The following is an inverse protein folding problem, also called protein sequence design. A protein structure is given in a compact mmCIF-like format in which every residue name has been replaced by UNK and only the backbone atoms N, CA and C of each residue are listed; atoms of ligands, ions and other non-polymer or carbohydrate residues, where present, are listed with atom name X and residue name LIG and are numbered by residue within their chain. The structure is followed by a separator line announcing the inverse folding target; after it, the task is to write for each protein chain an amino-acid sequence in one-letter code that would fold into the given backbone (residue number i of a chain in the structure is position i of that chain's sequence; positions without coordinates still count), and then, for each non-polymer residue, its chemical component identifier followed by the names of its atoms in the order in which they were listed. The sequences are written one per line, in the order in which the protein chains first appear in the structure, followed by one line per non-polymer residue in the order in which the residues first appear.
data_IF_660953662550
#
_entry.id   IF_660953662550
#
_cell.length_a   1.000
_cell.length_b   1.000
_cell.length_c   1.000
_cell.angle_alpha   90.00
_cell.angle_beta   90.00
_cell.angle_gamma   90.00
#
_symmetry.space_group_name_H-M   'P 1'
#
loop_
_entity.id
_entity.type
_entity.pdbx_description
1 polymer ?
#
# COMPACT_ATOMS: atom_id res chain seq x y z
N UNK A 1 19.52 13.60 -2.47
CA UNK A 1 20.68 12.63 -3.14
C UNK A 1 21.17 11.83 -2.44
N UNK A 2 20.57 11.52 -0.89
CA UNK A 2 21.46 10.71 0.35
C UNK A 2 21.74 9.48 0.10
N UNK A 3 22.68 8.77 0.81
CA UNK A 3 23.44 7.60 0.96
C UNK A 3 22.69 6.84 0.77
N UNK A 4 21.40 6.48 0.83
CA UNK A 4 20.28 5.74 0.65
C UNK A 4 20.03 5.27 -0.73
N UNK A 5 19.96 6.13 -1.63
CA UNK A 5 19.51 6.19 -3.19
C UNK A 5 21.02 6.08 -3.63
N UNK A 6 22.13 6.53 -3.20
CA UNK A 6 23.58 5.81 -3.29
C UNK A 6 23.93 4.48 -3.62
N UNK A 7 23.18 3.83 -2.01
CA UNK A 7 23.36 2.34 -1.55
C UNK A 7 22.27 1.49 -2.54
N UNK A 8 21.07 1.79 -2.59
CA UNK A 8 20.07 1.51 -3.56
C UNK A 8 20.81 1.08 -5.23
N UNK A 9 21.09 2.03 -5.83
CA UNK A 9 21.75 2.28 -7.08
C UNK A 9 23.02 1.12 -7.06
N UNK A 10 23.77 1.17 -5.99
CA UNK A 10 24.59 -0.07 -5.94
C UNK A 10 23.75 -1.42 -5.95
N UNK A 11 22.73 -1.67 -5.42
CA UNK A 11 22.18 -3.13 -5.65
C UNK A 11 20.61 -3.28 -7.24
N UNK A 12 20.22 -1.95 -6.87
CA UNK A 12 19.65 -2.18 -8.03
C UNK A 12 20.14 -1.09 -9.43
N UNK A 13 21.33 -1.40 -10.05
CA UNK A 13 21.82 -0.71 -11.09
C UNK A 13 20.55 -0.17 -11.77
N UNK A 14 20.42 0.83 -12.08
CA UNK A 14 19.52 1.67 -13.32
C UNK A 14 17.78 1.98 -13.04
N UNK A 15 17.85 2.40 -11.71
CA UNK A 15 15.94 2.67 -11.23
C UNK A 15 15.88 3.70 -10.13
N UNK A 16 16.55 4.62 -10.46
CA UNK A 16 16.25 6.26 -9.86
C UNK A 16 15.70 7.15 -11.23
N UNK A 17 14.15 6.97 -10.98
CA UNK A 17 13.35 7.45 -12.36
C UNK A 17 13.09 9.11 -11.43
N UNK A 18 13.51 10.03 -11.77
CA UNK A 18 12.72 11.32 -11.28
C UNK A 18 11.99 12.04 -12.16
N UNK A 19 10.94 11.03 -12.55
CA UNK A 19 9.83 11.72 -13.30
C UNK A 19 8.36 11.80 -12.18
N UNK A 20 7.82 12.31 -12.43
CA UNK A 20 6.46 12.46 -11.64
C UNK A 20 5.36 11.98 -11.32
N UNK A 21 5.66 10.86 -12.52
CA UNK A 21 4.85 9.57 -12.66
C UNK A 21 4.78 8.59 -12.92
N UNK A 22 4.56 7.43 -11.90
CA UNK A 22 4.73 6.31 -12.20
C UNK A 22 3.68 5.42 -12.67
N UNK A 23 4.17 4.01 -12.94
CA UNK A 23 2.94 3.05 -13.82
C UNK A 23 2.93 2.02 -12.73
N UNK A 24 1.92 1.55 -12.26
CA UNK A 24 2.18 0.77 -11.17
C UNK A 24 1.15 -0.78 -12.04
N UNK A 25 1.82 -1.99 -12.56
CA UNK A 25 1.19 -3.07 -13.45
C UNK A 25 0.57 -3.90 -12.59
N UNK A 26 -0.29 -4.76 -13.13
CA UNK A 26 -0.93 -6.59 -12.68
C UNK A 26 -0.51 -6.95 -13.20
N UNK A 27 -0.23 -8.33 -12.75
CA UNK A 27 0.68 -9.16 -13.80
C UNK A 27 -0.43 -10.31 -13.84
N UNK A 28 -1.41 -10.26 -13.40
CA UNK A 28 -2.33 -11.44 -13.82
C UNK A 28 -2.86 -11.32 -14.96
N UNK A 29 -2.80 -12.25 -15.93
CA UNK A 29 -3.53 -12.08 -17.13
C UNK A 29 -4.92 -11.97 -17.47
N UNK A 30 -6.00 -12.74 -16.22
CA UNK A 30 -6.77 -12.50 -15.80
C UNK A 30 -7.89 -11.24 -15.23
N UNK A 31 -6.51 -9.98 -14.83
CA UNK A 31 -7.10 -8.73 -14.37
C UNK A 31 -7.70 -7.78 -15.21
N UNK A 32 -9.25 -7.33 -14.86
CA UNK A 32 -9.71 -6.07 -16.02
C UNK A 32 -8.86 -4.45 -15.36
N UNK A 33 -8.19 -4.53 -14.28
CA UNK A 33 -7.67 -3.17 -13.80
C UNK A 33 -6.19 -3.69 -14.33
N UNK A 34 -5.52 -3.34 -15.86
CA UNK A 34 -4.06 -3.91 -15.52
C UNK A 34 -2.90 -2.44 -15.11
N UNK A 35 -3.17 -1.58 -14.85
CA UNK A 35 -2.31 -0.47 -14.61
C UNK A 35 -2.92 0.68 -13.69
N UNK A 36 -2.10 1.23 -12.84
CA UNK A 36 -2.26 2.41 -11.91
C UNK A 36 -1.31 3.10 -12.22
N UNK A 37 -1.65 4.43 -13.27
CA UNK A 37 -0.89 5.76 -13.41
C UNK A 37 -1.13 6.80 -12.23
N UNK A 38 0.26 6.87 -11.36
CA UNK A 38 0.19 7.45 -9.85
C UNK A 38 1.22 8.89 -9.74
N UNK A 39 0.85 10.17 -9.83
CA UNK A 39 1.35 11.66 -9.48
C UNK A 39 1.25 12.14 -8.65
N UNK A 40 2.60 12.61 -7.79
CA UNK A 40 2.95 12.78 -6.40
C UNK A 40 3.77 14.21 -7.22
N UNK A 41 2.85 14.99 -7.34
CA UNK A 41 3.55 16.71 -6.93
C UNK A 41 4.45 17.17 -6.18
N UNK A 42 5.94 17.46 -6.72
CA UNK A 42 6.82 17.50 -5.60
C UNK A 42 7.68 16.47 -5.25
N UNK A 43 7.19 15.32 -5.48
CA UNK A 43 8.05 14.42 -4.43
C UNK A 43 8.60 13.95 -5.89
N UNK A 44 10.09 12.93 -5.45
CA UNK A 44 10.87 12.06 -6.04
C UNK A 44 10.05 10.80 -5.88
N UNK A 45 10.02 9.88 -6.50
CA UNK A 45 10.16 8.50 -6.70
C UNK A 45 11.52 7.50 -6.79
N UNK A 46 11.62 6.36 -6.13
CA UNK A 46 12.12 5.90 -6.47
C UNK A 46 11.42 3.87 -7.11
N UNK A 47 11.19 3.44 -7.60
CA UNK A 47 10.56 1.59 -8.16
C UNK A 47 11.57 1.29 -7.44
N UNK A 48 10.80 0.29 -6.78
CA UNK A 48 11.68 -1.18 -6.08
C UNK A 48 11.38 -2.02 -6.94
N UNK A 49 11.90 -2.74 -7.79
CA UNK A 49 11.74 -3.79 -9.14
C UNK A 49 11.97 -5.18 -8.22
N UNK A 50 11.15 -5.99 -8.02
CA UNK A 50 10.90 -7.10 -7.61
C UNK A 50 11.48 -7.30 -6.07
N UNK A 51 11.04 -6.92 -5.34
CA UNK A 51 11.77 -7.19 -3.44
C UNK A 51 10.53 -8.88 -4.10
N UNK A 52 9.61 -9.08 -4.69
CA UNK A 52 9.11 -10.44 -4.71
C UNK A 52 9.88 -11.67 -4.53
N UNK A 53 11.00 -12.03 -5.05
CA UNK A 53 11.74 -12.98 -5.05
C UNK A 53 12.86 -13.42 -4.00
N UNK A 54 13.36 -12.47 -2.86
CA UNK A 54 14.34 -12.47 -2.13
C UNK A 54 13.62 -12.24 -0.81
N UNK A 55 12.38 -12.02 -0.70
CA UNK A 55 11.62 -11.80 0.58
C UNK A 55 10.28 -13.33 0.77
N UNK A 56 10.48 -13.43 -0.53
CA UNK A 56 9.21 -14.67 -0.38
C UNK A 56 9.36 -15.83 0.08
N UNK A 57 10.90 -16.48 -0.42
CA UNK A 57 11.37 -17.55 0.39
C UNK A 57 11.24 -17.51 1.74
N UNK A 58 11.70 -15.99 2.62
CA UNK A 58 12.00 -16.34 3.79
C UNK A 58 10.52 -16.11 4.30
N UNK A 59 9.55 -15.98 4.09
CA UNK A 59 8.43 -15.58 4.39
C UNK A 59 7.50 -16.64 4.25
N UNK A 60 7.44 -17.25 3.38
CA UNK A 60 6.67 -18.82 2.99
C UNK A 60 6.51 -19.57 4.11
N UNK A 61 7.29 -19.63 4.56
CA UNK A 61 7.99 -20.36 5.84
C UNK A 61 6.83 -19.63 7.08
N UNK A 62 6.76 -18.60 7.34
CA UNK A 62 6.48 -17.74 8.95
C UNK A 62 4.97 -17.32 8.53
N UNK A 63 4.13 -17.16 7.19
CA UNK A 63 2.79 -17.10 7.23
C UNK A 63 2.09 -17.18 6.05
N UNK A 64 1.38 -17.91 6.18
CA UNK A 64 0.56 -18.80 5.40
C UNK A 64 -0.10 -17.45 4.33
N UNK A 65 -0.24 -16.21 4.45
CA UNK A 65 -1.00 -15.19 4.08
C UNK A 65 -0.24 -14.15 3.24
N UNK A 66 1.16 -14.81 2.66
CA UNK A 66 2.53 -14.54 2.14
C UNK A 66 2.41 -13.83 0.74
N UNK A 67 1.53 -12.91 0.39
CA UNK A 67 0.84 -12.07 -0.40
C UNK A 67 1.46 -10.86 -0.52
N UNK A 68 2.75 -10.08 -1.86
CA UNK A 68 3.09 -9.10 -2.06
C UNK A 68 1.81 -8.07 -2.28
N UNK A 69 2.11 -6.87 -2.68
CA UNK A 69 1.16 -6.25 -3.48
C UNK A 69 1.67 -6.01 -4.38
N UNK A 70 1.06 -5.16 -5.82
CA UNK A 70 1.51 -5.23 -6.70
C UNK A 70 2.39 -4.34 -7.26
N UNK A 71 2.39 -2.98 -6.53
CA UNK A 71 3.31 -2.02 -6.38
C UNK A 71 3.61 -1.54 -5.43
N UNK A 72 5.12 -1.19 -5.87
CA UNK A 72 5.81 -0.99 -4.43
C UNK A 72 7.18 0.08 -5.03
N UNK A 73 6.46 1.80 -4.15
CA UNK A 73 7.80 2.99 -4.56
C UNK A 73 8.30 3.01 -3.22
N UNK A 74 9.72 4.44 -3.07
CA UNK A 74 9.93 5.11 -2.11
C UNK A 74 9.14 6.32 -2.45
N UNK A 75 9.15 7.01 -1.78
CA UNK A 75 9.10 8.57 -2.05
C UNK A 75 9.60 9.29 -1.09
N UNK A 76 9.78 10.26 -1.83
CA UNK A 76 10.46 11.35 -0.60
C UNK A 76 10.31 13.07 -0.91
N UNK A 77 10.35 13.71 0.44
CA UNK A 77 10.11 15.24 0.09
C UNK A 77 11.53 15.87 0.30
N UNK A 78 11.66 16.93 -0.76
CA UNK A 78 13.08 17.10 -0.89
C UNK A 78 14.18 16.08 -1.03
N UNK A 79 15.17 16.36 -0.64
CA UNK A 79 16.45 14.86 -0.58
C UNK A 79 15.93 14.16 0.61
N UNK A 80 15.19 13.69 1.08
CA UNK A 80 15.21 12.96 1.62
C UNK A 80 13.49 11.78 1.41
N UNK A 81 14.07 10.63 2.18
CA UNK A 81 12.80 9.57 1.35
C UNK A 81 12.09 9.41 2.70
N UNK A 82 11.14 9.69 2.61
CA UNK A 82 10.00 9.74 3.68
C UNK A 82 8.53 8.62 3.75
N UNK A 83 8.24 8.34 2.49
CA UNK A 83 7.41 7.24 2.56
C UNK A 83 7.68 5.85 1.82
N UNK A 84 7.40 4.80 1.91
CA UNK A 84 7.16 3.47 1.57
C UNK A 84 5.65 3.76 1.02
N UNK A 85 5.75 3.49 -0.37
CA UNK A 85 4.43 3.75 -0.98
C UNK A 85 3.86 1.99 -1.67
N UNK A 86 3.20 2.05 -1.31
CA UNK A 86 2.64 0.27 -1.37
C UNK A 86 1.16 0.52 -2.25
N UNK A 87 1.22 -0.35 -3.41
CA UNK A 87 0.00 -0.27 -3.96
C UNK A 87 -0.82 -1.35 -4.69
N UNK A 88 -1.93 -1.80 -4.45
CA UNK A 88 -2.87 -3.02 -4.56
C UNK A 88 -3.53 -2.87 -5.72
N UNK A 89 -4.02 -3.40 -7.19
CA UNK A 89 -4.59 -3.27 -8.23
C UNK A 89 -5.96 -4.86 -7.74
N UNK A 90 -7.20 -4.31 -7.94
CA UNK A 90 -8.18 -4.88 -7.84
C UNK A 90 -9.72 -5.03 -8.46
N UNK A 91 -9.53 -6.35 -9.74
CA UNK A 91 -10.48 -6.34 -10.92
C UNK A 91 -11.75 -5.80 -10.31
N UNK A 92 -12.02 -6.18 -8.82
CA UNK A 92 -13.74 -5.83 -8.27
C UNK A 92 -13.43 -5.88 -7.18
N UNK A 93 -13.83 -4.86 -5.52
CA UNK A 93 -13.32 -4.77 -4.90
C UNK A 93 -14.97 -4.99 -4.13
N UNK A 94 -14.70 -6.16 -3.24
CA UNK A 94 -16.02 -6.36 -2.25
C UNK A 94 -15.34 -6.42 -1.04
N UNK A 95 -15.66 -5.90 0.14
CA UNK A 95 -15.44 -6.20 1.94
C UNK A 95 -14.19 -7.71 1.79
N UNK A 96 -14.38 -8.76 1.31
CA UNK A 96 -13.42 -9.73 1.31
C UNK A 96 -11.84 -9.13 0.49
N UNK A 97 -12.13 -8.62 -0.33
CA UNK A 97 -11.13 -8.23 -1.10
C UNK A 97 -10.32 -6.95 -0.96
N UNK A 98 -11.26 -5.76 0.15
CA UNK A 98 -10.47 -4.73 0.79
C UNK A 98 -9.60 -5.36 1.91
N UNK A 99 -10.00 -6.33 2.70
CA UNK A 99 -9.40 -6.68 3.60
C UNK A 99 -7.97 -7.55 3.13
N UNK A 100 -8.21 -8.05 1.98
CA UNK A 100 -6.90 -9.01 1.56
C UNK A 100 -6.11 -7.91 0.64
N UNK A 101 -6.42 -6.80 0.51
CA UNK A 101 -5.29 -5.56 -0.27
C UNK A 101 -4.78 -5.46 1.04
N UNK A 102 -5.36 -4.81 2.32
CA UNK A 102 -4.64 -4.10 3.39
C UNK A 102 -3.71 -5.01 4.08
N UNK A 103 -4.02 -6.52 3.87
CA UNK A 103 -3.25 -7.65 4.40
C UNK A 103 -2.17 -7.39 3.75
N UNK A 104 -2.38 -7.74 2.15
CA UNK A 104 -0.73 -7.27 1.50
C UNK A 104 -0.20 -6.23 1.16
N UNK A 105 -0.69 -4.95 1.22
CA UNK A 105 -0.20 -3.77 1.45
C UNK A 105 0.61 -3.57 3.39
N UNK A 106 0.04 -4.40 4.11
CA UNK A 106 1.07 -4.65 5.53
C UNK A 106 1.92 -5.59 5.68
N UNK A 107 1.76 -6.38 4.40
CA UNK A 107 2.91 -7.73 4.95
C UNK A 107 3.86 -7.12 3.69
N UNK A 108 3.54 -6.69 2.61
CA UNK A 108 4.98 -5.84 1.69
C UNK A 108 5.36 -4.99 2.61
N UNK A 109 4.40 -3.82 3.41
CA UNK A 109 5.48 -2.89 3.95
C UNK A 109 6.47 -3.85 5.10
N UNK A 110 6.07 -4.57 5.88
CA UNK A 110 7.19 -5.28 7.12
C UNK A 110 8.32 -6.35 6.20
N UNK A 111 8.00 -6.51 4.81
CA UNK A 111 9.00 -6.66 4.12
C UNK A 111 9.98 -6.18 3.77
N UNK A 112 9.17 -5.18 3.09
CA UNK A 112 10.42 -4.12 2.73
C UNK A 112 10.77 -3.09 3.83
N UNK A 113 10.14 -2.98 4.98
CA UNK A 113 11.49 -3.13 6.18
C UNK A 113 12.10 -3.76 6.71
N UNK A 114 12.00 -4.79 6.43
CA UNK A 114 12.97 -5.86 7.19
C UNK A 114 14.13 -5.68 6.00
N UNK A 115 13.70 -5.42 4.87
CA UNK A 115 14.87 -5.67 3.68
C UNK A 115 15.79 -4.39 3.65
N UNK A 116 15.19 -3.16 4.07
CA UNK A 116 15.65 -1.77 3.96
C UNK A 116 16.60 -1.69 5.37
N UNK A 117 15.92 -2.55 6.71
CA UNK A 117 17.43 -2.89 7.77
C UNK A 117 18.43 -3.58 7.65
N UNK A 118 18.59 -3.66 6.61
CA UNK A 118 19.77 -4.42 6.21
C UNK A 118 20.90 -3.53 5.01
N UNK A 119 20.51 -2.13 4.63
CA UNK A 119 21.16 -1.60 4.07
C UNK A 119 21.62 -0.77 4.94
N UNK A 120 22.93 -0.14 5.12
CA UNK A 120 24.06 0.69 5.46
C UNK A 120 22.75 2.18 5.38
N UNK A 121 22.64 2.63 6.01
CA UNK A 121 22.00 4.00 6.50
C UNK A 121 20.71 4.27 6.25
N UNK A 122 19.96 3.43 6.37
CA UNK A 122 18.10 3.01 6.95
C UNK A 122 18.30 3.26 8.25
N UNK A 123 18.15 4.69 8.33
CA UNK A 123 18.56 4.70 10.19
C UNK A 123 16.94 5.69 10.72
N UNK A 124 15.96 5.87 9.67
CA UNK A 124 14.75 6.03 10.11
C UNK A 124 13.69 5.60 9.13
N UNK A 125 12.81 4.95 10.25
CA UNK A 125 11.27 3.86 9.57
C UNK A 125 11.06 5.15 8.66
N UNK A 126 10.48 4.24 7.18
CA UNK A 126 9.63 4.90 6.17
C UNK A 126 8.51 4.90 6.65
N UNK A 127 7.17 6.03 6.65
CA UNK A 127 5.86 6.22 6.68
C UNK A 127 5.26 5.11 5.40
N UNK A 128 3.68 4.84 5.94
CA UNK A 128 3.21 3.66 4.88
C UNK A 128 2.67 4.87 4.28
N UNK A 129 2.45 4.57 2.85
CA UNK A 129 1.35 5.49 2.24
C UNK A 129 1.10 3.84 1.52
N UNK A 130 -0.61 3.72 1.31
CA UNK A 130 -0.97 2.38 0.52
C UNK A 130 -2.09 3.34 0.06
N UNK A 131 -2.11 2.37 -1.36
CA UNK A 131 -2.78 2.30 -2.48
C UNK A 131 -3.99 1.56 -2.87
N UNK A 132 -5.03 1.68 -2.84
CA UNK A 132 -6.07 0.17 -3.31
C UNK A 132 -6.91 1.35 -4.15
N UNK A 133 -6.35 0.57 -5.55
CA UNK A 133 -7.23 0.76 -6.80
C UNK A 133 -7.79 -0.21 -7.29
N UNK A 134 -9.54 0.13 -7.81
CA UNK A 134 -10.37 -0.56 -8.41
C UNK A 134 -11.03 -0.46 -9.35
N UNK A 135 -11.24 -1.51 -10.44
CA UNK A 135 -12.43 -1.04 -11.46
C UNK A 135 -13.52 -0.97 -11.02
N UNK A 136 -13.92 -1.96 -10.01
CA UNK A 136 -15.69 -1.89 -10.01
C UNK A 136 -15.47 -2.03 -8.39
N UNK A 137 -16.00 -0.97 -7.82
CA UNK A 137 -16.34 -0.62 -6.07
C UNK A 137 -17.74 -1.09 -5.83
N UNK A 138 -19.00 -1.24 -7.16
CA UNK A 138 -20.23 -1.05 -6.86
C UNK A 138 -20.94 -1.85 -5.30
N UNK A 139 -19.91 -2.91 -5.01
CA UNK A 139 -20.17 -4.45 -4.53
C UNK A 139 -20.05 -3.73 -3.09
N UNK A 140 -19.24 -2.75 -2.79
CA UNK A 140 -18.91 -2.49 -1.39
C UNK A 140 -19.84 -1.34 -1.16
N UNK A 141 -21.02 -0.68 -2.09
CA UNK A 141 -22.23 -0.15 -1.28
C UNK A 141 -23.51 -1.55 -1.49
N UNK A 142 -23.91 -2.34 -1.74
CA UNK A 142 -24.69 -2.71 -2.33
C UNK A 142 -25.75 -3.16 -0.87
N UNK A 143 -26.78 -2.95 -0.74
CA UNK A 143 -28.00 -3.46 0.31
C UNK A 143 -27.85 -3.89 1.10
N UNK A 144 -26.75 -5.47 1.07
CA UNK A 144 -26.60 -6.15 1.53
C UNK A 144 -24.92 -6.52 2.59
N UNK A 145 -24.04 -5.52 2.18
CA UNK A 145 -23.35 -5.09 2.53
C UNK A 145 -23.11 -4.28 3.53
N UNK A 146 -24.45 -3.20 2.78
CA UNK A 146 -24.34 -1.91 3.91
C UNK A 146 -24.95 -2.30 5.16
N UNK A 147 -26.39 -3.41 5.45
CA UNK A 147 -26.67 -4.12 6.41
C UNK A 147 -25.35 -5.10 7.37
N UNK A 148 -24.72 -6.15 6.20
CA UNK A 148 -23.62 -6.69 6.98
C UNK A 148 -22.82 -5.37 7.80
N UNK A 149 -22.09 -4.32 7.29
CA UNK A 149 -21.61 -3.43 7.83
C UNK A 149 -22.25 -2.72 9.21
N UNK A 150 -23.43 -2.32 8.89
CA UNK A 150 -24.29 -1.78 10.33
C UNK A 150 -24.76 -2.95 11.42
N UNK A 151 -24.64 -4.02 10.82
CA UNK A 151 -25.05 -5.19 12.13
C UNK A 151 -23.78 -6.00 13.11
N UNK A 152 -23.03 -6.17 11.87
CA UNK A 152 -21.35 -7.24 12.27
C UNK A 152 -21.01 -5.66 13.72
N UNK A 153 -21.00 -6.62 14.66
CA UNK A 153 -20.11 -5.63 15.86
C UNK A 153 -19.09 -5.45 15.55
N UNK A 154 -18.30 -5.92 15.25
CA UNK A 154 -17.09 -5.60 15.09
C UNK A 154 -16.36 -4.45 13.67
N UNK A 155 -17.78 -4.24 12.95
CA UNK A 155 -17.61 -3.67 12.09
C UNK A 155 -18.38 -2.53 12.15
N UNK A 156 -19.32 -1.84 13.57
CA UNK A 156 -19.91 -1.05 14.39
C UNK A 156 -18.21 -0.02 15.30
N UNK A 157 -17.87 -1.04 15.39
CA UNK A 157 -16.08 -1.00 15.84
C UNK A 157 -15.31 -0.69 15.40
N UNK A 158 -15.12 -0.85 14.46
CA UNK A 158 -13.92 -0.70 12.95
C UNK A 158 -14.34 0.62 12.12
N UNK A 159 -13.98 2.04 12.97
CA UNK A 159 -14.03 3.05 12.29
C UNK A 159 -13.40 3.60 10.67
N UNK A 160 -11.84 2.33 10.69
CA UNK A 160 -11.05 2.58 10.02
C UNK A 160 -11.76 1.91 8.15
N UNK A 161 -12.75 0.78 8.52
CA UNK A 161 -13.38 0.45 7.20
C UNK A 161 -14.00 1.57 6.53
N UNK A 162 -15.25 1.94 7.58
CA UNK A 162 -16.59 2.70 7.17
C UNK A 162 -16.18 4.47 6.40
N UNK A 163 -14.50 4.73 7.16
CA UNK A 163 -13.88 5.66 7.24
C UNK A 163 -13.04 5.91 5.92
N UNK A 164 -12.78 4.54 5.22
CA UNK A 164 -11.68 4.30 4.44
C UNK A 164 -12.80 4.48 2.58
N UNK A 165 -14.46 3.50 2.81
CA UNK A 165 -14.95 3.32 1.82
C UNK A 165 -15.65 4.81 1.59
N UNK A 166 -16.40 5.55 3.00
CA UNK A 166 -16.55 6.84 3.05
C UNK A 166 -15.95 7.56 2.91
N UNK A 167 -14.89 8.21 3.09
CA UNK A 167 -13.79 9.48 2.81
C UNK A 167 -12.85 9.12 1.78
N UNK A 168 -12.67 7.91 1.26
CA UNK A 168 -11.87 7.38 0.18
C UNK A 168 -9.97 7.59 0.98
N UNK A 169 -10.45 7.66 2.12
CA UNK A 169 -8.53 8.18 2.52
C UNK A 169 -8.79 7.32 4.27
N UNK A 170 -7.86 6.95 5.14
CA UNK A 170 -7.87 6.85 6.21
C UNK A 170 -6.18 7.34 6.53
N UNK A 171 -5.88 7.68 7.78
CA UNK A 171 -4.76 8.28 8.30
C UNK A 171 -4.90 7.82 9.67
N UNK A 172 -3.88 6.80 9.93
CA UNK A 172 -3.73 6.27 11.18
C UNK A 172 -2.44 6.00 11.64
N UNK A 173 -2.12 5.45 12.97
CA UNK A 173 -1.13 4.17 13.10
C UNK A 173 -1.06 3.13 12.77
N UNK A 174 -0.19 2.32 12.78
CA UNK A 174 0.17 0.89 12.34
C UNK A 174 -0.68 0.03 12.85
N UNK A 175 -0.04 0.51 14.09
CA UNK A 175 -0.69 -0.47 15.60
C UNK A 175 -2.64 -0.79 15.25
N UNK A 176 -3.08 0.48 15.19
CA UNK A 176 -4.71 0.45 15.14
C UNK A 176 -4.86 0.01 13.68
N UNK A 177 -4.10 0.18 12.46
CA UNK A 177 -4.08 -0.87 11.05
C UNK A 177 -4.32 -2.18 11.42
N UNK A 178 -3.30 -2.65 12.05
CA UNK A 178 -3.37 -4.05 12.96
C UNK A 178 -4.58 -4.85 13.28
N UNK A 179 -4.64 -3.74 14.40
CA UNK A 179 -5.92 -4.32 15.25
C UNK A 179 -7.23 -4.26 14.61
N UNK A 180 -7.94 -3.66 14.21
CA UNK A 180 -8.48 -3.07 13.23
C UNK A 180 -8.91 -4.21 12.45
N UNK A 181 -8.20 -4.47 11.80
CA UNK A 181 -7.59 -5.59 10.47
C UNK A 181 -7.71 -6.89 10.97
N UNK A 182 -7.82 -7.41 11.82
CA UNK A 182 -7.33 -8.48 12.66
C UNK A 182 -5.94 -9.33 12.22
N UNK A 183 -4.66 -8.40 11.94
CA UNK A 183 -3.93 -8.92 11.34
C UNK A 183 -3.07 -9.83 12.51
N UNK A 184 -2.89 -10.97 12.37
CA UNK A 184 -1.82 -11.94 13.28
C UNK A 184 -0.18 -11.44 12.92
N UNK A 185 -0.12 -10.53 13.73
CA UNK A 185 1.27 -9.71 13.73
C UNK A 185 1.77 -9.47 14.87
N UNK A 186 2.49 -10.71 16.15
CA UNK A 186 2.87 -10.47 16.97
C UNK A 186 3.95 -9.93 17.46
N UNK A 187 4.64 -9.23 18.39
CA UNK A 187 5.96 -9.39 18.82
C UNK A 187 6.98 -8.01 17.72
N UNK A 188 6.19 -7.35 16.81
CA UNK A 188 6.53 -5.84 16.23
C UNK A 188 7.15 -4.96 17.15
N UNK A 189 8.02 -4.26 17.20
CA UNK A 189 8.57 -3.08 18.24
C UNK A 189 7.55 -1.61 17.89
N UNK A 190 7.91 -1.07 18.82
CA UNK A 190 6.91 0.02 19.39
C UNK A 190 6.80 0.95 18.12
N UNK A 191 8.88 1.75 17.47
CA UNK A 191 8.95 2.23 16.38
C UNK A 191 7.56 1.91 14.78
N UNK A 192 8.04 0.47 14.57
CA UNK A 192 7.06 -0.20 14.02
C UNK A 192 5.36 0.05 13.99
N UNK A 193 4.57 -0.06 15.36
CA UNK A 193 3.23 0.02 15.85
C UNK A 193 3.31 1.25 15.65
N UNK A 194 3.95 2.55 16.37
CA UNK A 194 3.52 3.52 16.28
C UNK A 194 3.98 4.53 14.46
N UNK A 195 4.58 3.82 13.21
CA UNK A 195 4.32 4.25 12.06
C UNK A 195 2.86 5.06 11.78
N UNK A 196 3.18 6.54 11.40
CA UNK A 196 2.05 6.81 10.43
C UNK A 196 1.73 5.96 9.58
N UNK A 197 0.59 5.79 8.83
CA UNK A 197 -0.21 5.48 7.37
C UNK A 197 -1.15 5.67 7.19
N UNK A 198 -1.03 6.32 6.10
CA UNK A 198 -1.86 6.55 5.29
C UNK A 198 -2.38 5.50 4.32
N UNK A 199 -3.70 5.30 4.16
CA UNK A 199 -3.98 4.51 2.81
C UNK A 199 -5.54 5.25 2.29
N UNK A 200 -5.09 5.17 0.92
CA UNK A 200 -6.42 5.74 -0.19
C UNK A 200 -6.97 4.56 -1.00
N UNK A 201 -8.42 5.08 -1.23
CA UNK A 201 -9.26 4.31 -2.01
C UNK A 201 -9.41 4.94 -3.41
N UNK A 202 -9.18 4.14 -4.62
CA UNK A 202 -9.43 4.82 -5.43
C UNK A 202 -10.32 4.02 -6.65
N UNK A 203 -11.46 4.17 -7.46
CA UNK A 203 -11.89 3.49 -8.37
C UNK A 203 -12.23 4.25 -10.01
N UNK A 204 -12.95 3.64 -10.44
CA UNK A 204 -12.68 4.52 -12.06
C UNK A 204 -14.14 5.19 -11.76
N UNK A 205 -14.70 5.03 -10.59
CA UNK A 205 -16.05 5.99 -10.48
C UNK A 205 -15.37 7.37 -9.84
N UNK A 206 -14.28 7.53 -9.24
CA UNK A 206 -13.79 8.86 -8.46
C UNK A 206 -13.25 9.33 -9.56
N UNK A 207 -14.05 10.67 -9.91
CA UNK A 207 -13.81 11.64 -10.45
C UNK A 207 -12.64 12.38 -10.34
N UNK A 208 -11.86 12.96 -10.75
CA UNK A 208 -10.66 13.60 -11.08
C UNK A 208 -9.97 14.83 -9.95
N UNK A 209 -11.40 14.87 -9.19
CA UNK A 209 -11.69 16.34 -8.36
C UNK A 209 -10.44 15.72 -7.15
N UNK A 210 -9.26 17.13 -7.07
CA UNK A 210 -8.84 17.92 -6.04
C UNK A 210 -8.55 16.45 -5.02
N UNK A 211 -7.84 15.62 -5.11
CA UNK A 211 -6.62 14.69 -4.40
C UNK A 211 -5.54 15.38 -4.56
N UNK A 212 -5.05 15.80 -3.19
CA UNK A 212 -3.19 16.60 -3.18
C UNK A 212 -2.41 15.59 -4.07
N UNK A 213 -2.67 13.89 -4.47
CA UNK A 213 -2.28 13.35 -5.55
C UNK A 213 -3.35 12.63 -6.75
N UNK A 214 -3.08 12.47 -7.78
CA UNK A 214 -3.68 12.19 -9.00
C UNK A 214 -3.48 10.13 -9.04
N UNK A 215 -4.21 9.64 -9.02
CA UNK A 215 -4.29 8.61 -9.18
C UNK A 215 -5.67 8.23 -10.80
N UNK A 216 -4.85 7.90 -12.07
CA UNK A 216 -5.24 7.40 -13.03
C UNK A 216 -5.34 6.21 -13.23
N UNK A 217 -6.61 5.40 -13.47
CA UNK A 217 -6.71 3.76 -13.85
C UNK A 217 -6.68 3.99 -15.28
N UNK A 218 -6.00 2.75 -15.68
CA UNK A 218 -6.19 2.48 -17.48
C UNK A 218 -6.22 1.06 -17.10
N UNK A 219 -7.69 0.36 -17.83
CA UNK A 219 -7.87 -0.70 -17.67
C UNK A 219 -7.38 -1.82 -18.49
#
# INVERSE_FOLDING_TARGET
MSQLSNNFNQFYKDKFVGSLNFTITESAESASLKKLDVFYPNRFYVEVPQSKSILKRVWDKVHSQNKDCDGVAILGEGDEAKYLLLAELKSRLKLKELEKAISQIVMSYLKMHSLFSLCRGYNSLLMLEGIIACSDDSALYSTEQSTKITKDPQFEESQLYSRLIAKRQIKCEFSRLITEFKLDLDGLNDSILNTPVSIYLTSQNDGDESKEHKFTLNL
#
